data_IF_717242274121
#
_entry.id   IF_717242274121
#
_cell.length_a   1.000
_cell.length_b   1.000
_cell.length_c   1.000
_cell.angle_alpha   90.00
_cell.angle_beta   90.00
_cell.angle_gamma   90.00
#
_symmetry.space_group_name_H-M   'P 1'
#
loop_
_entity.id
_entity.type
_entity.pdbx_description
1 polymer ?
#
# COMPACT_ATOMS: atom_id res chain seq x y z
N UNK A 1 13.40 -0.25 -2.30
CA UNK A 1 15.05 -0.14 -1.54
C UNK A 1 15.19 1.45 -2.56
N UNK A 2 15.59 1.22 -3.90
CA UNK A 2 16.70 1.51 -4.62
C UNK A 2 15.99 3.12 -5.30
N UNK A 3 14.67 3.46 -5.25
CA UNK A 3 14.17 4.97 -5.27
C UNK A 3 14.32 6.00 -4.11
N UNK A 4 13.89 5.28 -2.79
CA UNK A 4 13.95 5.84 -1.94
C UNK A 4 15.24 5.61 -0.57
N UNK A 5 16.01 4.78 -0.92
CA UNK A 5 17.12 4.90 -0.06
C UNK A 5 18.44 4.52 -0.99
N UNK A 6 18.48 4.07 -2.19
CA UNK A 6 19.91 4.07 -2.73
C UNK A 6 20.11 5.19 -3.73
N UNK A 7 19.14 5.58 -4.32
CA UNK A 7 19.53 6.81 -5.46
C UNK A 7 20.33 7.75 -4.54
N UNK A 8 21.29 8.42 -4.77
CA UNK A 8 21.78 9.69 -4.55
C UNK A 8 21.08 10.71 -4.18
N UNK A 9 19.70 10.99 -4.80
CA UNK A 9 18.96 12.02 -4.64
C UNK A 9 17.77 10.85 -4.35
N UNK A 10 16.82 11.26 -3.54
CA UNK A 10 15.99 10.14 -2.78
C UNK A 10 14.71 10.45 -4.48
N UNK A 11 14.07 9.82 -4.85
CA UNK A 11 13.10 9.44 -5.75
C UNK A 11 11.86 9.06 -5.16
N UNK A 12 10.67 10.20 -5.14
CA UNK A 12 9.22 9.56 -4.75
C UNK A 12 8.50 9.52 -6.55
N UNK A 13 7.85 8.58 -6.04
CA UNK A 13 7.02 8.22 -7.88
C UNK A 13 5.71 8.65 -7.82
N UNK A 14 4.91 8.85 -6.93
CA UNK A 14 3.52 9.23 -6.61
C UNK A 14 2.35 8.78 -7.08
N UNK A 15 2.93 7.61 -8.08
CA UNK A 15 2.08 7.16 -8.71
C UNK A 15 2.20 5.43 -8.85
N UNK A 16 2.59 5.14 -7.86
CA UNK A 16 2.69 3.40 -7.87
C UNK A 16 1.04 2.74 -8.05
N UNK A 17 1.03 2.27 -9.68
CA UNK A 17 -0.28 1.24 -9.66
C UNK A 17 0.00 0.06 -10.53
N UNK A 18 -1.02 -0.72 -10.81
CA UNK A 18 -0.91 -1.41 -12.19
C UNK A 18 -0.20 -1.51 -13.48
N UNK A 19 -1.21 -0.49 -13.63
CA UNK A 19 -0.65 0.31 -14.93
C UNK A 19 0.54 0.30 -15.32
N UNK A 20 1.56 0.65 -14.03
CA UNK A 20 2.67 1.58 -13.95
C UNK A 20 3.91 0.55 -13.81
N UNK A 21 3.67 -0.81 -13.48
CA UNK A 21 3.98 -1.90 -12.88
C UNK A 21 4.25 -2.81 -13.89
N UNK A 22 5.35 -2.44 -15.02
CA UNK A 22 5.35 -3.68 -16.53
C UNK A 22 6.21 -4.78 -16.21
N UNK A 23 5.94 -5.55 -16.97
CA UNK A 23 6.46 -7.03 -16.53
C UNK A 23 7.27 -7.24 -17.64
N UNK A 24 8.62 -7.85 -17.66
CA UNK A 24 9.52 -8.15 -19.06
C UNK A 24 9.19 -9.94 -19.23
N UNK A 25 9.99 -10.08 -20.57
CA UNK A 25 9.86 -11.66 -21.19
C UNK A 25 10.14 -12.54 -19.86
N UNK A 26 10.75 -12.23 -18.36
CA UNK A 26 10.97 -13.01 -17.51
C UNK A 26 10.27 -13.30 -16.59
N UNK A 27 9.24 -12.22 -16.41
CA UNK A 27 7.88 -11.58 -15.69
C UNK A 27 8.82 -11.05 -14.17
N UNK A 28 9.92 -10.27 -15.04
CA UNK A 28 10.31 -9.40 -13.63
C UNK A 28 9.70 -8.32 -13.88
N UNK A 29 9.34 -7.54 -12.83
CA UNK A 29 8.25 -6.17 -12.40
C UNK A 29 9.37 -5.15 -12.52
N UNK A 30 9.31 -4.45 -13.64
CA UNK A 30 9.52 -2.65 -14.00
C UNK A 30 8.95 -1.98 -13.31
N UNK A 31 9.24 -0.96 -12.43
CA UNK A 31 8.50 0.29 -11.98
C UNK A 31 8.91 1.29 -13.91
N UNK A 32 7.33 1.57 -14.00
CA UNK A 32 7.19 2.52 -15.28
C UNK A 32 6.33 4.06 -14.49
N UNK A 33 6.52 4.98 -15.62
CA UNK A 33 5.66 6.06 -15.44
C UNK A 33 6.64 7.39 -14.25
N UNK A 34 7.36 7.97 -14.94
CA UNK A 34 7.81 9.04 -13.94
C UNK A 34 7.28 10.24 -14.18
N UNK A 35 6.47 10.31 -14.91
CA UNK A 35 5.74 11.72 -14.99
C UNK A 35 5.47 12.45 -13.66
N UNK A 36 4.88 12.01 -12.57
CA UNK A 36 5.03 12.15 -11.78
C UNK A 36 5.87 12.71 -10.29
N UNK A 37 6.97 11.80 -10.59
CA UNK A 37 7.89 11.46 -9.74
C UNK A 37 8.68 13.23 -9.46
N UNK A 38 8.96 12.91 -7.97
CA UNK A 38 9.82 14.38 -7.45
C UNK A 38 11.02 13.87 -6.91
N UNK A 39 11.84 14.44 -7.01
CA UNK A 39 13.43 14.78 -6.52
C UNK A 39 13.09 15.55 -5.01
N UNK A 40 13.17 14.74 -3.93
CA UNK A 40 13.58 15.51 -2.93
C UNK A 40 15.26 15.56 -2.39
N UNK A 41 15.49 17.33 -2.94
CA UNK A 41 16.61 17.34 -2.39
C UNK A 41 16.71 17.83 -1.19
N UNK A 42 17.58 17.58 -0.49
CA UNK A 42 18.11 17.40 1.03
C UNK A 42 17.52 18.46 2.01
N UNK A 43 17.32 19.82 1.47
CA UNK A 43 17.58 20.98 1.80
C UNK A 43 15.31 21.41 1.76
N UNK A 44 14.19 20.57 1.36
CA UNK A 44 13.50 20.83 1.15
C UNK A 44 12.50 19.85 1.81
N UNK A 45 12.19 19.53 2.98
CA UNK A 45 11.24 18.76 4.11
C UNK A 45 10.19 19.10 3.83
N UNK A 46 9.56 19.88 3.13
CA UNK A 46 8.06 20.42 2.71
C UNK A 46 8.01 20.85 1.19
N UNK A 47 7.52 20.15 0.72
CA UNK A 47 6.79 20.51 -0.90
C UNK A 47 5.64 20.44 -1.05
N UNK A 48 4.95 21.80 -0.36
CA UNK A 48 3.40 22.19 -1.09
C UNK A 48 2.82 21.81 -2.13
N UNK A 49 2.79 20.96 -2.80
CA UNK A 49 2.35 20.27 -3.72
C UNK A 49 1.34 20.40 -4.15
N UNK A 50 0.44 20.90 -5.21
CA UNK A 50 -1.02 20.41 -5.93
C UNK A 50 -1.24 18.53 -5.90
N UNK A 51 -2.10 18.33 -5.64
CA UNK A 51 -2.46 16.53 -5.13
C UNK A 51 -2.04 15.97 -6.35
N UNK A 52 -1.57 14.74 -6.22
CA UNK A 52 -0.94 13.48 -7.45
C UNK A 52 -1.37 12.50 -7.10
N UNK A 53 -1.21 11.53 -8.52
CA UNK A 53 -1.60 10.07 -8.44
C UNK A 53 -2.90 9.68 -8.51
N UNK A 54 -3.59 8.26 -9.13
CA UNK A 54 -4.57 7.77 -9.02
C UNK A 54 -5.35 7.40 -8.07
N UNK A 55 -6.45 8.21 -8.03
CA UNK A 55 -7.69 7.55 -7.29
C UNK A 55 -7.56 6.65 -6.57
N UNK A 56 -7.51 6.13 -5.63
CA UNK A 56 -7.66 4.74 -4.85
C UNK A 56 -6.07 4.47 -3.84
N UNK A 57 -5.04 5.13 -4.98
CA UNK A 57 -3.68 5.00 -4.50
C UNK A 57 -2.74 5.86 -3.94
N UNK A 58 -3.90 7.45 -4.04
CA UNK A 58 -3.28 8.29 -3.09
C UNK A 58 -3.31 8.37 -1.72
N UNK A 59 -2.41 8.41 -1.01
CA UNK A 59 -2.09 8.45 -0.02
C UNK A 59 -2.83 9.58 0.85
N UNK A 60 -3.64 9.23 2.01
CA UNK A 60 -4.54 10.30 2.96
C UNK A 60 -3.66 11.51 3.20
N UNK A 61 -2.50 11.76 3.49
CA UNK A 61 -1.61 12.81 3.83
C UNK A 61 -1.54 13.93 2.57
N UNK A 62 -1.64 13.26 1.36
CA UNK A 62 -1.85 14.40 0.52
C UNK A 62 -3.11 15.31 0.47
N UNK A 63 -4.30 14.76 0.91
CA UNK A 63 -5.61 16.01 1.23
C UNK A 63 -4.92 16.71 2.14
N UNK A 64 -4.41 16.71 3.50
CA UNK A 64 -3.78 17.02 4.32
C UNK A 64 -2.78 17.91 4.91
N UNK A 65 -2.75 19.60 4.86
CA UNK A 65 -1.54 20.32 4.18
C UNK A 65 -0.53 19.93 5.11
N UNK A 66 0.45 18.57 5.01
CA UNK A 66 1.12 18.45 5.50
C UNK A 66 2.77 18.10 4.39
N UNK A 67 3.79 17.85 4.69
CA UNK A 67 4.54 17.28 4.17
C UNK A 67 4.56 16.20 3.27
N UNK A 68 4.84 15.81 2.01
CA UNK A 68 5.04 14.50 0.95
C UNK A 68 6.36 13.85 1.55
N UNK A 69 6.30 12.67 1.86
CA UNK A 69 7.54 11.72 2.19
C UNK A 69 7.59 10.66 1.10
N UNK A 70 8.57 9.85 1.07
CA UNK A 70 8.82 8.11 0.62
C UNK A 70 7.09 7.26 1.06
N UNK A 71 7.22 7.60 2.13
CA UNK A 71 5.24 6.89 2.23
C UNK A 71 4.38 7.17 1.59
N UNK A 72 4.41 8.11 1.15
CA UNK A 72 2.97 7.95 -0.47
C UNK A 72 3.50 6.89 -1.32
N UNK A 73 4.34 6.89 -1.81
CA UNK A 73 4.84 5.18 -2.74
C UNK A 73 4.64 3.64 -1.54
N UNK A 74 4.72 4.11 -0.12
CA UNK A 74 4.53 2.93 0.52
C UNK A 74 3.19 2.73 0.92
N UNK A 75 2.46 3.77 0.75
CA UNK A 75 0.71 3.34 0.86
C UNK A 75 0.22 2.80 -0.48
N UNK A 76 0.56 3.46 -1.57
CA UNK A 76 0.01 2.87 -2.96
C UNK A 76 0.82 0.99 -3.16
N UNK A 77 1.67 1.19 -2.47
CA UNK A 77 2.54 -0.02 -2.95
C UNK A 77 1.72 -1.14 -2.22
N UNK A 78 0.96 -0.73 -0.57
CA UNK A 78 0.17 -1.60 -0.07
C UNK A 78 -1.45 -2.26 -0.77
N UNK A 79 -1.84 -0.76 -1.29
CA UNK A 79 -2.96 -0.74 -1.85
C UNK A 79 -2.96 -1.82 -3.17
N UNK A 80 -1.70 -1.26 -4.17
CA UNK A 80 -1.18 -2.44 -5.31
C UNK A 80 -0.90 -4.29 -4.94
N UNK A 81 -0.49 -4.48 -3.63
CA UNK A 81 -0.25 -5.93 -2.99
C UNK A 81 -1.45 -6.35 -2.67
N UNK A 82 -2.97 -5.56 -2.05
CA UNK A 82 -3.80 -6.45 -2.17
C UNK A 82 -4.81 -6.46 -3.18
N UNK A 83 -4.91 -5.48 -4.52
CA UNK A 83 -5.14 -5.92 -5.66
C UNK A 83 -4.31 -7.32 -6.26
N UNK A 84 -3.29 -7.57 -6.02
CA UNK A 84 -2.39 -8.83 -6.18
C UNK A 84 -3.16 -10.00 -5.45
N UNK A 85 -3.48 -9.92 -4.42
CA UNK A 85 -3.61 -10.98 -3.62
C UNK A 85 -5.47 -10.95 -3.68
N UNK A 86 -6.00 -10.18 -3.92
CA UNK A 86 -7.62 -10.16 -3.75
C UNK A 86 -8.00 -10.14 -5.39
N UNK A 87 -7.15 -10.30 -6.23
CA UNK A 87 -7.59 -10.31 -7.88
C UNK A 87 -8.49 -9.29 -8.26
N UNK A 88 -8.36 -8.05 -7.59
CA UNK A 88 -9.66 -7.25 -7.61
C UNK A 88 -9.17 -5.87 -7.75
N UNK A 89 -9.90 -4.86 -8.61
CA UNK A 89 -9.49 -3.33 -8.48
C UNK A 89 -10.05 -2.73 -7.06
N UNK A 90 -8.93 -1.87 -6.68
CA UNK A 90 -8.99 -0.81 -5.78
C UNK A 90 -10.35 -0.07 -4.94
N UNK A 91 -10.87 0.31 -6.24
CA UNK A 91 -12.11 0.42 -6.26
C UNK A 91 -12.91 0.08 -7.26
N UNK A 92 -14.10 -0.63 -7.22
CA UNK A 92 -14.67 -1.85 -7.61
C UNK A 92 -16.24 -1.38 -7.20
N UNK A 93 -16.84 -0.57 -8.37
CA UNK A 93 -18.21 -0.31 -8.40
C UNK A 93 -19.18 -1.01 -8.61
N UNK A 94 -19.03 -2.41 -9.27
CA UNK A 94 -19.83 -3.16 -9.34
C UNK A 94 -20.34 -4.00 -8.28
N UNK A 95 -19.48 -4.04 -7.10
CA UNK A 95 -20.22 -4.11 -5.60
C UNK A 95 -20.55 -3.41 -4.80
N UNK A 96 -20.99 -4.51 -4.00
CA UNK A 96 -22.10 -3.41 -3.05
C UNK A 96 -21.61 -3.27 -1.86
N UNK A 97 -21.92 -2.70 -0.95
CA UNK A 97 -21.66 -2.00 0.09
C UNK A 97 -20.23 -2.01 0.78
N UNK A 98 -20.13 -2.24 1.98
CA UNK A 98 -18.52 -2.06 2.32
C UNK A 98 -17.52 -2.80 1.18
N UNK A 99 -17.84 -3.88 0.55
CA UNK A 99 -17.23 -3.83 -0.46
C UNK A 99 -16.27 -3.04 -1.59
N UNK A 100 -17.24 -2.26 -2.06
CA UNK A 100 -16.30 -1.10 -2.78
C UNK A 100 -14.88 -0.74 -2.86
N UNK A 101 -14.51 -0.51 -1.65
CA UNK A 101 -13.44 -0.46 -1.03
C UNK A 101 -12.49 -1.17 -0.87
N UNK A 102 -11.42 -1.95 -1.87
CA UNK A 102 -10.92 -2.79 -1.36
C UNK A 102 -10.47 -3.05 0.11
N UNK A 103 -9.33 -1.86 0.51
CA UNK A 103 -9.05 -1.75 1.93
C UNK A 103 -9.75 -1.27 3.28
N UNK A 104 -10.96 -1.19 2.92
CA UNK A 104 -11.94 -1.45 3.95
C UNK A 104 -12.18 -2.26 4.41
N UNK A 105 -13.03 -3.59 2.99
CA UNK A 105 -13.26 -4.71 3.05
C UNK A 105 -11.94 -5.57 3.32
N UNK A 106 -10.83 -5.37 3.14
CA UNK A 106 -9.84 -6.69 3.41
C UNK A 106 -9.67 -6.50 4.93
N UNK A 107 -9.55 -5.12 5.46
CA UNK A 107 -9.25 -4.82 7.07
C UNK A 107 -10.47 -5.64 7.57
N UNK A 108 -11.92 -5.73 6.99
CA UNK A 108 -12.85 -6.26 7.72
C UNK A 108 -12.80 -7.92 7.88
N UNK A 109 -12.20 -8.21 6.33
CA UNK A 109 -12.10 -9.95 6.47
C UNK A 109 -10.77 -10.11 7.47
N UNK A 110 -9.55 -9.59 7.58
CA UNK A 110 -8.59 -9.73 8.39
C UNK A 110 -9.04 -9.83 9.86
N UNK A 111 -9.91 -8.37 10.30
CA UNK A 111 -10.52 -8.50 11.86
C UNK A 111 -11.34 -9.57 12.32
N UNK A 112 -12.06 -10.17 11.40
CA UNK A 112 -13.14 -10.97 11.19
C UNK A 112 -12.22 -12.35 11.00
N UNK A 113 -11.51 -12.11 10.84
CA UNK A 113 -10.67 -13.92 10.31
C UNK A 113 -11.37 -14.50 9.50
N UNK A 114 -11.62 -13.99 8.31
CA UNK A 114 -12.32 -14.60 6.98
C UNK A 114 -11.35 -14.25 5.86
N UNK A 115 -9.91 -14.28 6.09
CA UNK A 115 -8.99 -14.26 4.89
C UNK A 115 -9.44 -15.49 4.15
N UNK A 116 -9.93 -16.28 3.86
CA UNK A 116 -10.18 -17.30 2.46
C UNK A 116 -11.14 -16.20 2.05
N UNK A 117 -11.94 -15.45 1.82
CA UNK A 117 -12.78 -15.33 1.42
C UNK A 117 -11.88 -14.17 0.04
N UNK A 118 -10.51 -13.63 0.37
CA UNK A 118 -9.78 -12.87 -0.46
C UNK A 118 -9.17 -13.80 -1.42
N UNK A 119 -9.40 -15.57 -1.66
CA UNK A 119 -9.07 -15.84 -2.34
C UNK A 119 -9.42 -17.19 -2.51
N UNK A 120 -11.05 -16.68 -3.07
CA UNK A 120 -11.85 -18.14 -3.15
C UNK A 120 -11.89 -18.62 -4.38
N UNK A 121 -11.02 -18.32 -5.79
CA UNK A 121 -10.76 -19.36 -6.66
C UNK A 121 -9.51 -19.26 -6.63
N UNK A 122 -8.49 -19.05 -5.82
CA UNK A 122 -6.96 -18.86 -5.71
C UNK A 122 -6.80 -20.56 -4.93
N UNK A 123 -6.63 -21.63 -5.20
CA UNK A 123 -6.58 -23.12 -4.66
C UNK A 123 -4.80 -22.76 -4.40
N UNK A 124 -4.01 -22.02 -4.68
CA UNK A 124 -2.66 -22.40 -4.47
C UNK A 124 -2.55 -21.55 -2.91
N UNK A 125 -3.20 -20.32 -2.83
CA UNK A 125 -2.87 -19.24 -2.07
C UNK A 125 -4.00 -19.37 -0.82
N UNK A 126 -4.81 -20.31 -0.96
CA UNK A 126 -5.98 -21.30 0.24
C UNK A 126 -5.00 -22.45 0.80
N UNK A 127 -3.82 -23.04 0.13
CA UNK A 127 -2.81 -23.53 0.84
C UNK A 127 -2.23 -23.42 1.64
N UNK A 128 -1.76 -22.27 1.60
CA UNK A 128 -0.74 -21.40 2.49
C UNK A 128 -1.06 -19.89 3.37
N UNK A 129 -2.42 -20.20 3.84
CA UNK A 129 -2.97 -19.48 4.94
C UNK A 129 -2.12 -18.46 5.57
N UNK A 130 -1.35 -19.05 6.19
CA UNK A 130 -0.04 -17.97 6.42
C UNK A 130 0.48 -17.02 6.41
N UNK A 131 1.07 -17.75 4.52
CA UNK A 131 1.97 -16.47 3.80
C UNK A 131 0.75 -15.52 3.29
N UNK A 132 -0.56 -16.18 3.29
CA UNK A 132 -1.93 -15.15 2.66
C UNK A 132 -1.73 -14.04 3.88
N UNK A 133 -2.10 -14.63 4.74
CA UNK A 133 -2.47 -13.89 6.37
C UNK A 133 -1.07 -12.75 6.62
N UNK A 134 0.24 -13.01 6.29
CA UNK A 134 1.31 -12.40 6.47
C UNK A 134 1.39 -11.09 5.35
N UNK A 135 0.96 -11.72 3.99
CA UNK A 135 1.32 -10.61 2.98
C UNK A 135 -0.01 -9.55 3.38
N UNK A 136 -1.34 -10.31 3.65
CA UNK A 136 -2.19 -8.99 3.88
C UNK A 136 -1.91 -8.17 5.32
N UNK A 137 -1.03 -8.90 6.23
CA UNK A 137 -0.95 -7.90 7.47
C UNK A 137 0.32 -6.86 6.89
N UNK A 138 0.85 -7.34 6.15
CA UNK A 138 1.72 -6.13 5.43
C UNK A 138 1.55 -4.65 5.12
N UNK A 139 0.26 -5.38 3.75
CA UNK A 139 -0.36 -4.67 3.17
C UNK A 139 -0.87 -3.73 4.24
N UNK A 140 -1.74 -4.30 5.39
CA UNK A 140 -2.59 -3.43 6.40
C UNK A 140 -1.57 -2.14 6.81
N UNK A 141 -0.27 -2.68 7.41
CA UNK A 141 1.00 -1.83 7.75
C UNK A 141 1.21 -0.64 6.91
N UNK A 142 1.33 -0.71 5.19
CA UNK A 142 1.50 -0.25 4.26
C UNK A 142 0.40 0.89 4.23
N UNK A 143 -0.51 0.74 4.61
CA UNK A 143 -2.05 1.70 3.93
C UNK A 143 -2.55 2.68 5.42
N UNK A 144 -1.58 2.26 6.32
CA UNK A 144 -1.91 3.05 7.51
C UNK A 144 -2.25 4.77 7.24
N UNK A 145 -3.32 5.29 7.99
CA UNK A 145 -3.18 6.83 7.46
C UNK A 145 -2.21 8.24 7.89
N UNK A 146 -2.13 7.41 9.14
CA UNK A 146 -0.81 8.16 9.56
C UNK A 146 0.60 6.93 9.06
N UNK A 147 1.18 8.20 7.90
CA UNK A 147 2.81 7.87 7.43
C UNK A 147 4.08 7.27 7.90
N UNK A 148 3.87 7.92 9.99
CA UNK A 148 4.83 7.84 10.46
C UNK A 148 4.79 6.03 11.10
N UNK A 149 3.46 5.47 11.13
CA UNK A 149 3.81 4.12 11.25
C UNK A 149 3.94 3.24 10.35
N UNK A 150 3.74 3.49 8.87
CA UNK A 150 4.12 2.67 7.71
C UNK A 150 5.80 2.44 7.99
N UNK A 151 5.66 1.57 7.12
CA UNK A 151 7.37 0.88 7.50
C UNK A 151 7.97 1.21 6.10
N UNK A 152 9.31 1.45 6.50
CA UNK A 152 9.90 1.59 5.20
C UNK A 152 9.82 0.60 3.93
N UNK A 153 10.17 0.92 2.80
CA UNK A 153 9.91 0.05 1.75
C UNK A 153 11.25 -1.30 1.79
N UNK A 154 12.32 -0.72 2.35
CA UNK A 154 13.26 -1.73 3.34
C UNK A 154 12.73 -3.03 3.84
N UNK A 155 12.16 -2.23 5.06
CA UNK A 155 11.26 -2.86 6.61
C UNK A 155 10.40 -4.02 5.58
N UNK A 156 9.24 -3.53 4.93
CA UNK A 156 8.47 -3.76 3.72
C UNK A 156 8.86 -5.38 3.15
N UNK A 157 10.34 -5.18 2.39
CA UNK A 157 10.68 -6.37 1.93
C UNK A 157 11.12 -7.56 3.04
N UNK A 158 12.08 -7.29 4.01
CA UNK A 158 12.37 -8.39 5.13
C UNK A 158 11.24 -8.89 6.00
N UNK A 159 9.59 -8.27 5.67
CA UNK A 159 8.61 -8.62 5.95
C UNK A 159 8.17 -9.67 5.17
N UNK A 160 8.33 -9.41 3.77
CA UNK A 160 7.62 -10.55 2.87
C UNK A 160 8.71 -11.50 2.89
N UNK A 161 9.35 -11.47 3.14
CA UNK A 161 10.88 -12.29 3.30
C UNK A 161 11.20 -13.25 4.35
N UNK A 162 9.95 -13.16 5.44
CA UNK A 162 10.29 -13.67 6.43
C UNK A 162 11.53 -13.44 7.28
N UNK A 163 12.60 -12.20 7.14
CA UNK A 163 13.30 -12.39 7.84
C UNK A 163 13.10 -11.44 8.96
N UNK A 164 11.94 -11.05 9.11
CA UNK A 164 11.13 -10.06 10.38
C UNK A 164 9.97 -10.47 10.67
N UNK A 165 9.54 -11.04 11.57
CA UNK A 165 8.16 -11.55 11.66
C UNK A 165 7.60 -10.05 12.09
N UNK A 166 6.52 -10.23 11.54
CA UNK A 166 5.09 -8.99 11.37
C UNK A 166 4.36 -9.53 12.57
N UNK A 167 4.00 -8.62 13.06
CA UNK A 167 3.07 -7.86 14.26
C UNK A 167 1.58 -8.04 13.67
N UNK A 168 0.83 -7.89 14.37
CA UNK A 168 -0.82 -7.57 14.22
C UNK A 168 -0.63 -5.97 13.88
N UNK A 169 -1.39 -5.64 13.03
CA UNK A 169 -1.59 -3.91 12.36
C UNK A 169 -2.47 -3.32 12.99
N UNK A 170 -2.22 -2.59 13.41
CA UNK A 170 -3.72 -1.30 14.05
C UNK A 170 -4.39 -0.95 12.95
N UNK A 171 -5.89 -0.53 13.09
CA UNK A 171 -7.03 -0.05 12.18
C UNK A 171 -6.23 0.76 11.34
N UNK A 172 -6.36 1.17 10.14
CA UNK A 172 -5.51 1.84 8.91
C UNK A 172 -6.26 3.28 9.34
N UNK A 173 -7.33 3.20 9.62
CA UNK A 173 -8.08 4.73 9.84
C UNK A 173 -8.88 4.61 10.88
N UNK A 174 -8.26 5.16 12.03
CA UNK A 174 -8.92 5.22 13.59
C UNK A 174 -9.79 5.89 13.22
N UNK A 175 -11.16 6.37 14.30
CA UNK A 175 -11.81 7.20 14.31
C UNK A 175 -11.39 8.03 15.37
N UNK A 176 -11.70 9.28 15.08
CA UNK A 176 -11.03 10.94 15.86
C UNK A 176 -10.91 10.42 17.29
N UNK A 177 -9.79 10.54 18.06
CA UNK A 177 -10.04 10.38 19.19
C UNK A 177 -10.77 11.42 19.84
N UNK A 178 -11.93 10.93 20.74
CA UNK A 178 -13.02 11.75 20.89
C UNK A 178 -14.55 11.55 20.46
N UNK A 179 -14.60 10.74 19.86
CA UNK A 179 -15.85 10.01 18.96
C UNK A 179 -16.21 8.85 19.54
N UNK A 180 -16.49 9.03 21.00
CA UNK A 180 -17.17 8.16 21.86
C UNK A 180 -18.59 8.63 21.81
N UNK A 181 -19.63 8.05 21.30
CA UNK A 181 -21.05 8.32 21.82
C UNK A 181 -21.86 7.08 22.40
#
# INVERSE_FOLDING_TARGET
MYLHDECSTQVIHCDIKPQNILLDESFTAKISDFGLAKLMISNQSKTLTAIRGTKGYVAPEWFKNTPVTAKVDVFSYGVLLLEIICCRKCIDMERQNEEVILTEWVYDCYTRRTLHKLVEDDEEARSDMRQLEKMVMVAIWCIQEDPNVRPSVKMVLHMLEGVVQVSAPPCPSPPPQGSIS
#
